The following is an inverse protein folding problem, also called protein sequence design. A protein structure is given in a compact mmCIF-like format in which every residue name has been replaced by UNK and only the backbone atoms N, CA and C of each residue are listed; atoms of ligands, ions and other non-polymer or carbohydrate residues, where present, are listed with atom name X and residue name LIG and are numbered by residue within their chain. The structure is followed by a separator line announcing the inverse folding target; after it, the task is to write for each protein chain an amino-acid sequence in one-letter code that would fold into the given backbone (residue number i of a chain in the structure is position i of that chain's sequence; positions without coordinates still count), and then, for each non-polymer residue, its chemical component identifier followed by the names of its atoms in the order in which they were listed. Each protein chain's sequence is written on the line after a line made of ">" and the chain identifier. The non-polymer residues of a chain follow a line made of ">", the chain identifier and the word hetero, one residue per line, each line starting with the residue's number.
data_IF_075422621262
#
_entry.id   IF_075422621262
#
_cell.length_a   1.000
_cell.length_b   1.000
_cell.length_c   1.000
_cell.angle_alpha   90.00
_cell.angle_beta   90.00
_cell.angle_gamma   90.00
#
_symmetry.space_group_name_H-M   'P 1'
#
loop_
_entity.id
_entity.type
_entity.pdbx_description
1 polymer ?
#
# COMPACT_ATOMS: atom_id res chain seq x y z
N UNK A 1 -14.06 9.34 -10.94
CA UNK A 1 -12.61 8.81 -10.50
C UNK A 1 -12.21 8.92 -9.28
N UNK A 2 -12.32 8.34 -8.22
CA UNK A 2 -11.29 9.17 -6.66
C UNK A 2 -9.81 8.97 -6.80
N UNK A 3 -8.99 9.93 -7.81
CA UNK A 3 -7.41 9.87 -7.26
C UNK A 3 -7.22 9.37 -6.07
N UNK A 4 -6.43 9.06 -5.75
CA UNK A 4 -5.67 8.31 -4.85
C UNK A 4 -4.26 9.25 -4.92
N UNK A 5 -3.43 9.72 -4.03
CA UNK A 5 -1.98 10.23 -4.31
C UNK A 5 -0.77 8.75 -4.15
N UNK A 6 -0.10 8.48 -4.92
CA UNK A 6 0.46 7.74 -4.97
C UNK A 6 1.58 8.08 -3.83
N UNK A 7 1.65 8.81 -3.45
CA UNK A 7 3.09 9.77 -2.47
C UNK A 7 2.16 9.17 -1.01
N UNK A 8 0.84 9.73 -1.17
CA UNK A 8 0.58 8.61 0.52
C UNK A 8 0.33 7.56 0.58
N UNK A 9 0.00 6.61 -0.53
CA UNK A 9 0.06 5.33 -0.69
C UNK A 9 1.81 4.76 -0.42
N UNK A 10 2.87 5.25 -0.52
CA UNK A 10 4.31 5.18 -0.57
C UNK A 10 4.25 5.49 0.50
N UNK A 11 4.35 6.70 1.26
CA UNK A 11 5.01 6.85 2.70
C UNK A 11 4.17 6.11 4.19
N UNK A 12 2.90 5.65 3.29
CA UNK A 12 2.15 4.51 4.35
C UNK A 12 2.97 3.20 4.01
N UNK A 13 3.01 2.88 2.78
CA UNK A 13 3.83 1.44 3.46
C UNK A 13 5.34 1.85 3.28
N UNK A 14 5.81 2.42 3.33
CA UNK A 14 7.22 2.42 4.15
C UNK A 14 7.29 2.75 5.67
N UNK A 15 6.22 3.65 6.13
CA UNK A 15 6.18 3.96 7.61
C UNK A 15 4.98 2.98 8.44
N UNK A 16 4.18 2.63 7.88
CA UNK A 16 2.74 1.94 7.81
C UNK A 16 2.77 0.77 7.01
N UNK A 17 3.33 -0.30 6.97
CA UNK A 17 3.73 -1.31 5.89
C UNK A 17 3.07 -2.45 6.72
N UNK A 18 4.04 -2.72 7.83
CA UNK A 18 3.35 -3.66 8.63
C UNK A 18 1.93 -3.90 9.27
N UNK A 19 1.41 -2.54 9.23
CA UNK A 19 -0.23 -2.69 9.61
C UNK A 19 -0.76 -2.65 8.30
N UNK A 20 -0.52 -2.64 6.96
CA UNK A 20 -0.91 -2.85 5.62
C UNK A 20 -2.08 -1.79 5.16
N UNK A 21 -1.75 -0.63 6.50
CA UNK A 21 -2.82 0.84 6.11
C UNK A 21 -3.03 1.02 4.62
N UNK A 22 -1.60 1.32 3.74
CA UNK A 22 -1.39 1.82 1.98
C UNK A 22 -2.26 0.82 2.00
N UNK A 23 -3.02 -0.08 2.04
CA UNK A 23 -3.73 -1.48 1.55
C UNK A 23 -5.54 -0.94 1.75
N UNK A 24 -5.60 -0.70 2.93
CA UNK A 24 -6.75 0.32 3.35
C UNK A 24 -6.97 1.46 2.77
N UNK A 25 -5.97 2.23 2.61
CA UNK A 25 -5.80 3.29 1.95
C UNK A 25 -5.95 3.31 0.53
N UNK A 26 -5.83 2.57 -0.77
CA UNK A 26 -6.12 1.80 -1.92
C UNK A 26 -7.60 0.91 -2.27
N UNK A 27 -8.50 0.73 -0.70
CA UNK A 27 -9.97 0.77 -0.72
C UNK A 27 -9.70 -1.60 -1.15
N UNK A 28 -8.47 -1.68 -0.37
CA UNK A 28 -8.43 -3.39 -0.19
C UNK A 28 -8.20 -3.91 0.70
N UNK A 29 -9.44 -3.61 2.08
CA UNK A 29 -9.06 -3.71 3.29
C UNK A 29 -9.39 -5.10 3.64
N UNK A 30 -9.45 -6.02 3.01
CA UNK A 30 -9.06 -7.79 2.97
C UNK A 30 -7.83 -8.06 2.91
N UNK A 31 -6.85 -7.11 1.80
CA UNK A 31 -5.19 -7.42 2.02
C UNK A 31 -4.76 -6.33 3.36
N UNK A 32 -5.49 -5.73 3.58
CA UNK A 32 -4.88 -4.80 5.17
C UNK A 32 -5.02 -5.87 6.25
N UNK A 33 -6.17 -6.15 5.97
CA UNK A 33 -6.54 -6.96 7.19
C UNK A 33 -5.36 -8.10 7.84
N UNK A 34 -5.38 -8.99 5.96
CA UNK A 34 -4.43 -10.00 6.50
C UNK A 34 -2.46 -9.39 6.42
N UNK A 35 -2.20 -8.41 6.27
CA UNK A 35 -1.28 -7.63 6.65
C UNK A 35 -1.10 -7.26 8.31
N UNK A 36 -2.56 -7.03 8.76
CA UNK A 36 -2.62 -6.76 10.35
C UNK A 36 -2.51 -7.79 11.22
N UNK A 37 -2.71 -8.99 10.81
CA UNK A 37 -2.90 -10.36 11.36
C UNK A 37 -1.63 -10.78 11.00
N UNK A 38 -0.36 -10.50 10.15
CA UNK A 38 0.82 -10.45 10.13
C UNK A 38 2.14 -9.91 10.45
N UNK A 39 1.39 -8.69 11.47
CA UNK A 39 2.08 -7.78 11.75
C UNK A 39 3.44 -8.58 12.54
N UNK A 40 2.89 -8.96 13.30
CA UNK A 40 3.62 -9.86 14.36
C UNK A 40 5.14 -10.76 13.62
N UNK A 41 4.97 -11.08 12.67
CA UNK A 41 5.85 -12.20 11.89
C UNK A 41 7.48 -10.93 11.27
N UNK A 42 7.07 -9.53 11.10
CA UNK A 42 7.41 -8.80 10.18
C UNK A 42 7.50 -8.68 9.22
N UNK A 43 7.16 -9.82 8.15
CA UNK A 43 7.12 -9.82 6.54
C UNK A 43 6.14 -8.98 6.30
N UNK A 44 4.87 -8.55 6.66
CA UNK A 44 4.18 -7.27 6.09
C UNK A 44 4.95 -5.69 6.50
N UNK A 45 6.16 -5.66 7.15
CA UNK A 45 6.77 -4.02 6.96
C UNK A 45 7.68 -4.67 6.07
N UNK A 46 8.55 -5.59 5.66
CA UNK A 46 9.50 -5.39 4.38
C UNK A 46 8.27 -5.76 2.97
N UNK A 47 7.58 -6.53 2.81
CA UNK A 47 6.81 -6.81 1.80
C UNK A 47 6.13 -5.06 1.51
N UNK A 48 5.36 -4.55 2.60
CA UNK A 48 5.09 -2.92 2.90
C UNK A 48 5.79 -1.70 1.82
N UNK A 49 7.34 -2.05 3.01
CA UNK A 49 8.13 -1.03 2.45
C UNK A 49 8.47 -1.42 1.00
N UNK A 50 8.88 -2.64 0.51
CA UNK A 50 9.00 -2.56 -1.06
C UNK A 50 7.72 -2.10 -1.55
N UNK A 51 6.71 -2.39 -1.29
CA UNK A 51 5.68 -1.90 -2.27
C UNK A 51 5.32 -0.53 -2.08
N UNK A 52 5.76 0.28 -1.09
CA UNK A 52 6.08 2.00 -0.87
C UNK A 52 6.91 1.96 -1.78
N UNK A 53 8.13 1.82 -1.75
CA UNK A 53 8.86 2.20 -2.81
C UNK A 53 8.91 1.98 -4.20
N UNK A 54 8.24 1.01 -4.54
CA UNK A 54 7.56 0.47 -5.87
C UNK A 54 5.96 1.51 -6.12
N UNK A 55 5.05 2.17 -4.87
CA UNK A 55 4.63 3.05 -5.36
C UNK A 55 4.98 4.52 -5.65
N UNK A 56 6.06 4.62 -5.28
CA UNK A 56 6.75 5.86 -5.08
C UNK A 56 7.56 6.31 -6.54
N UNK A 57 8.20 4.74 -7.05
CA UNK A 57 9.02 5.43 -8.10
C UNK A 57 7.77 4.64 -9.59
N UNK A 58 6.50 4.33 -8.40
CA UNK A 58 5.54 4.30 -10.34
C UNK A 58 5.17 5.48 -10.46
N UNK A 59 4.81 5.79 -12.12
CA UNK A 59 4.24 6.90 -12.86
C UNK A 59 2.64 6.69 -12.37
N UNK A 60 2.21 8.41 -12.13
CA UNK A 60 0.61 8.15 -11.59
C UNK A 60 -0.17 6.92 -12.60
N UNK A 61 -0.02 7.07 -13.73
CA UNK A 61 -0.99 6.71 -15.09
C UNK A 61 -0.91 5.37 -14.12
N UNK A 62 0.70 4.63 -14.38
CA UNK A 62 0.82 2.94 -13.91
C UNK A 62 0.35 2.89 -12.61
N UNK A 63 0.18 3.80 -11.61
CA UNK A 63 -0.65 3.50 -10.11
C UNK A 63 -1.73 3.83 -10.11
N UNK A 64 -2.79 4.76 -10.90
CA UNK A 64 -3.90 4.51 -11.25
C UNK A 64 -4.71 3.19 -11.55
N UNK A 65 -4.21 2.88 -13.10
CA UNK A 65 -4.36 2.36 -13.46
C UNK A 65 -4.25 0.46 -12.86
N UNK A 66 -3.40 0.27 -12.14
CA UNK A 66 -3.19 -1.15 -11.33
C UNK A 66 -3.44 -1.03 -9.61
N UNK A 67 -3.38 -0.23 -9.57
CA UNK A 67 -3.52 0.18 -7.58
C UNK A 67 -4.84 0.47 -7.22
N UNK A 68 -5.53 1.77 -8.00
CA UNK A 68 -6.43 2.16 -7.58
C UNK A 68 -7.65 2.12 -8.56
N UNK A 69 -8.42 1.06 -7.90
CA UNK A 69 -9.96 0.17 -9.17
C UNK A 69 -11.01 1.00 -8.53
N UNK A 70 -11.63 0.91 -9.53
CA UNK A 70 -13.31 1.06 -9.44
C UNK A 70 -13.99 1.02 -8.41
#
# INVERSE_FOLDING_TARGET
>A
MTMKSKLAAGLLGIFLGDFGLHKFYLGRPKMGLLYLAFCWTAIPAVIGFIEGVIYLLSSEEKFQSKYVRR
#
